data_IF_793446964894
#
_entry.id   IF_793446964894
#
_cell.length_a   1.000
_cell.length_b   1.000
_cell.length_c   1.000
_cell.angle_alpha   90.00
_cell.angle_beta   90.00
_cell.angle_gamma   90.00
#
_symmetry.space_group_name_H-M   'P 1'
#
loop_
_entity.id
_entity.type
_entity.pdbx_description
1 polymer ?
#
# COMPACT_ATOMS: atom_id res chain seq x y z
N UNK A 1 9.17 29.30 6.64
CA UNK A 1 9.55 30.56 5.41
C UNK A 1 10.53 29.82 4.73
N UNK A 2 10.13 29.07 3.77
CA UNK A 2 11.69 28.14 2.47
C UNK A 2 12.49 29.72 2.48
N UNK A 3 13.98 28.82 2.91
CA UNK A 3 14.71 30.07 2.47
C UNK A 3 14.95 29.57 1.20
N UNK A 4 15.22 30.30 0.36
CA UNK A 4 15.96 30.32 -0.87
C UNK A 4 17.41 30.90 -0.72
N UNK A 5 18.81 29.91 -0.63
CA UNK A 5 19.65 30.21 -1.02
C UNK A 5 20.06 30.55 -2.76
N UNK A 6 19.51 31.74 -3.09
CA UNK A 6 19.85 32.37 -4.95
C UNK A 6 19.71 33.60 -4.86
N UNK A 7 20.54 34.71 -5.48
CA UNK A 7 21.01 36.03 -5.41
C UNK A 7 20.05 35.99 -6.76
N UNK A 8 18.29 35.70 -6.12
CA UNK A 8 17.05 36.78 -6.72
C UNK A 8 15.82 37.08 -5.76
N UNK A 9 14.97 37.88 -6.69
CA UNK A 9 13.89 38.21 -5.60
C UNK A 9 13.07 37.45 -5.87
N UNK A 10 12.74 36.02 -4.79
CA UNK A 10 11.88 35.24 -4.72
C UNK A 10 10.39 35.97 -4.47
N UNK A 11 9.65 35.74 -5.73
CA UNK A 11 8.36 36.24 -5.94
C UNK A 11 7.10 35.04 -4.87
N UNK A 12 6.68 35.37 -4.07
CA UNK A 12 6.15 34.11 -3.10
C UNK A 12 4.67 34.45 -3.85
N UNK A 13 4.01 33.33 -3.81
CA UNK A 13 2.49 33.34 -4.03
C UNK A 13 2.02 32.32 -3.15
N UNK A 14 0.60 32.77 -2.16
CA UNK A 14 -0.51 32.41 -1.04
C UNK A 14 -1.37 31.44 -1.93
N UNK A 15 -1.21 29.93 -1.20
CA UNK A 15 -2.10 29.42 -1.93
C UNK A 15 -2.38 28.21 -0.80
N UNK A 16 -3.91 27.63 -1.07
CA UNK A 16 -4.12 27.24 0.14
C UNK A 16 -3.77 26.07 -0.47
N UNK A 17 -3.16 25.02 0.53
CA UNK A 17 -2.94 23.50 0.57
C UNK A 17 -4.06 22.83 -0.77
N UNK A 18 -5.26 22.75 -0.61
CA UNK A 18 -6.16 21.84 -1.48
C UNK A 18 -5.82 22.30 -3.17
N UNK A 19 -5.72 23.83 -3.06
CA UNK A 19 -5.16 24.26 -4.15
C UNK A 19 -3.64 23.94 -4.89
N UNK A 20 -2.74 23.80 -3.86
CA UNK A 20 -1.74 22.83 -4.63
C UNK A 20 -1.70 21.55 -4.30
N UNK A 21 -2.25 20.86 -4.14
CA UNK A 21 -2.18 19.87 -4.41
C UNK A 21 -3.68 19.38 -5.60
N UNK A 22 -4.16 20.44 -6.08
CA UNK A 22 -4.91 20.22 -7.26
C UNK A 22 -4.12 20.63 -8.43
N UNK A 23 -3.29 21.95 -8.07
CA UNK A 23 -2.58 22.20 -9.05
C UNK A 23 -1.44 21.15 -9.39
N UNK A 24 -0.80 20.39 -8.55
CA UNK A 24 0.28 19.34 -8.87
C UNK A 24 -0.25 17.62 -8.89
N UNK A 25 -1.52 17.97 -9.15
CA UNK A 25 -2.34 16.23 -9.54
C UNK A 25 -1.22 15.04 -10.50
N UNK A 26 -0.54 14.10 -10.00
CA UNK A 26 0.25 13.10 -10.41
C UNK A 26 1.69 13.25 -10.49
N UNK A 27 2.00 14.51 -9.77
CA UNK A 27 3.46 15.12 -9.65
C UNK A 27 4.00 14.19 -7.72
N UNK A 28 4.87 13.84 -7.74
CA UNK A 28 5.65 13.58 -6.58
C UNK A 28 5.85 14.49 -5.87
N UNK A 29 5.17 14.89 -4.41
CA UNK A 29 5.09 16.04 -3.97
C UNK A 29 6.28 16.13 -2.72
N UNK A 30 7.19 16.86 -2.29
CA UNK A 30 8.36 16.63 -1.48
C UNK A 30 8.24 17.55 -0.26
N UNK A 31 7.39 17.76 0.82
CA UNK A 31 7.11 18.75 1.98
C UNK A 31 8.53 18.94 2.75
N UNK A 32 8.80 19.98 3.08
CA UNK A 32 10.48 20.38 4.03
C UNK A 32 11.46 19.73 4.20
N UNK A 33 11.93 19.61 2.62
CA UNK A 33 13.09 18.72 2.34
C UNK A 33 14.02 19.22 3.45
N UNK A 34 14.37 19.75 3.75
CA UNK A 34 15.44 20.53 4.70
C UNK A 34 14.77 20.24 6.32
N UNK A 35 14.04 19.65 6.41
CA UNK A 35 13.35 19.36 8.35
C UNK A 35 12.73 18.69 8.17
N UNK A 36 13.15 17.44 8.38
CA UNK A 36 12.63 16.00 7.94
C UNK A 36 11.40 15.39 7.58
N UNK A 37 11.31 16.39 6.33
CA UNK A 37 10.31 16.54 5.18
C UNK A 37 9.58 15.21 4.77
N UNK A 38 8.08 15.01 4.75
CA UNK A 38 7.71 13.80 4.40
C UNK A 38 7.90 13.87 2.22
N UNK A 39 7.83 12.91 1.65
CA UNK A 39 7.37 13.01 0.38
C UNK A 39 5.91 12.36 0.07
N UNK A 40 4.96 12.75 -0.54
CA UNK A 40 3.80 12.31 -1.14
C UNK A 40 4.00 11.91 -2.57
N UNK A 41 2.95 10.77 -3.00
CA UNK A 41 2.79 10.27 -4.21
C UNK A 41 1.51 10.76 -4.91
N UNK A 42 1.76 10.44 -6.17
CA UNK A 42 0.79 11.33 -6.39
C UNK A 42 -1.08 10.38 -6.34
N UNK A 43 -0.81 8.83 -5.91
CA UNK A 43 -1.80 8.36 -5.28
C UNK A 43 -1.96 8.42 -4.12
N UNK A 44 -0.86 9.39 -3.13
CA UNK A 44 -1.26 10.09 -1.47
C UNK A 44 -2.34 11.07 -1.77
N UNK A 45 -1.84 12.31 -2.73
CA UNK A 45 -2.16 13.29 -2.91
C UNK A 45 -3.42 12.61 -3.52
N UNK A 46 -4.04 12.33 -4.15
CA UNK A 46 -5.43 11.41 -4.74
C UNK A 46 -6.08 11.32 -3.55
N UNK A 47 -5.17 10.56 -2.56
CA UNK A 47 -6.31 9.66 -1.40
C UNK A 47 -6.67 11.38 -0.71
N UNK A 48 -5.46 11.62 -0.38
CA UNK A 48 -5.55 13.38 0.50
C UNK A 48 -6.58 14.06 0.01
N UNK A 49 -7.12 14.11 -1.29
CA UNK A 49 -7.92 14.95 -1.92
C UNK A 49 -9.40 14.53 -1.93
N UNK A 50 -9.64 13.41 -1.35
CA UNK A 50 -10.45 12.79 -1.50
C UNK A 50 -11.60 12.53 -0.27
N UNK A 51 -10.51 12.01 0.76
CA UNK A 51 -10.66 11.66 2.26
C UNK A 51 -10.49 12.33 3.15
N UNK A 52 -9.45 13.35 2.49
CA UNK A 52 -8.64 14.58 3.91
C UNK A 52 -7.61 14.00 4.78
N UNK A 53 -7.13 12.62 4.40
CA UNK A 53 -6.43 12.24 5.44
C UNK A 53 -5.51 11.05 4.25
N UNK A 54 -4.31 10.99 4.90
CA UNK A 54 -3.07 10.19 4.48
C UNK A 54 -3.32 9.12 5.07
N UNK A 55 -2.64 7.49 4.86
CA UNK A 55 -2.98 6.43 5.81
C UNK A 55 -1.87 6.61 6.91
N UNK A 56 -1.92 6.03 8.49
CA UNK A 56 -0.99 5.68 9.19
C UNK A 56 -0.33 3.93 8.98
N UNK A 57 0.62 3.69 8.56
CA UNK A 57 0.76 2.17 8.23
C UNK A 57 1.26 2.42 9.98
N UNK A 58 0.57 1.10 10.82
CA UNK A 58 1.54 0.30 11.76
C UNK A 58 2.36 -0.69 11.45
N UNK A 59 3.79 -0.77 11.50
CA UNK A 59 4.64 -1.61 11.74
C UNK A 59 4.24 -2.70 12.44
N UNK A 60 3.82 -3.84 12.62
CA UNK A 60 3.90 -4.96 13.18
C UNK A 60 5.07 -5.68 13.35
N UNK A 61 5.89 -6.12 13.67
CA UNK A 61 7.41 -6.63 13.73
C UNK A 61 6.60 -7.99 14.43
N UNK A 62 6.21 -9.34 13.38
CA UNK A 62 6.08 -10.28 13.72
C UNK A 62 7.12 -11.02 14.48
N UNK A 63 7.44 -11.12 16.13
CA UNK A 63 8.15 -12.17 16.89
C UNK A 63 8.67 -13.05 15.87
N UNK A 64 9.90 -13.62 15.60
CA UNK A 64 10.54 -14.82 14.92
C UNK A 64 9.82 -16.15 14.99
N UNK A 65 8.88 -16.09 16.24
CA UNK A 65 8.15 -17.25 17.16
C UNK A 65 6.83 -17.52 16.27
N UNK A 66 6.08 -16.46 15.39
CA UNK A 66 4.93 -15.88 15.26
C UNK A 66 4.82 -16.79 13.95
N UNK A 67 4.57 -17.75 13.62
CA UNK A 67 3.71 -18.53 12.47
C UNK A 67 2.18 -18.40 12.04
N UNK A 68 2.02 -18.20 11.03
CA UNK A 68 0.63 -18.72 10.50
C UNK A 68 0.58 -19.27 9.36
N UNK A 69 -0.96 -20.06 9.12
CA UNK A 69 -0.91 -21.17 8.16
C UNK A 69 -1.72 -20.74 7.27
N UNK A 70 -1.81 -20.81 5.98
CA UNK A 70 -2.36 -20.25 5.31
C UNK A 70 -3.75 -21.61 5.25
N UNK A 71 -4.88 -20.86 5.33
CA UNK A 71 -5.98 -22.31 5.81
C UNK A 71 -7.09 -22.20 4.45
N UNK A 72 -7.07 -21.73 3.56
CA UNK A 72 -8.26 -21.91 1.96
C UNK A 72 -8.02 -20.60 0.88
N UNK A 73 -8.80 -20.78 0.44
CA UNK A 73 -9.12 -19.98 -0.62
C UNK A 73 -9.87 -18.54 -0.02
N UNK A 74 -9.34 -17.36 0.04
CA UNK A 74 -9.86 -16.43 0.49
C UNK A 74 -11.00 -16.12 -0.27
N UNK A 75 -12.12 -16.24 0.80
CA UNK A 75 -13.11 -15.72 0.46
C UNK A 75 -13.68 -14.24 0.65
N UNK A 76 -12.67 -13.38 -0.09
CA UNK A 76 -13.00 -12.06 -0.03
C UNK A 76 -14.39 -10.97 0.10
N UNK A 77 -14.29 -9.96 0.27
CA UNK A 77 -15.97 -9.07 0.35
C UNK A 77 -15.98 -8.97 -1.32
N UNK A 78 -16.77 -8.71 -1.92
CA UNK A 78 -16.69 -8.84 -3.58
C UNK A 78 -16.45 -7.60 -4.61
N UNK A 79 -16.67 -5.89 -3.34
CA UNK A 79 -15.53 -5.36 -3.88
C UNK A 79 -14.04 -5.14 -3.42
N UNK A 80 -13.60 -5.65 -2.90
CA UNK A 80 -11.96 -5.70 -2.55
C UNK A 80 -11.24 -5.98 -3.91
N UNK A 81 -10.86 -6.76 -4.66
CA UNK A 81 -10.65 -7.84 -5.61
C UNK A 81 -10.68 -6.51 -6.72
N UNK A 82 -11.69 -6.14 -7.08
CA UNK A 82 -12.18 -5.47 -8.39
C UNK A 82 -11.14 -4.00 -8.23
N UNK A 83 -11.22 -3.27 -6.88
CA UNK A 83 -10.32 -2.22 -6.49
C UNK A 83 -9.39 -2.10 -6.59
N UNK A 84 -8.29 -3.37 -5.98
CA UNK A 84 -7.27 -3.35 -6.06
C UNK A 84 -6.28 -3.73 -7.62
N UNK A 85 -7.11 -4.49 -8.04
CA UNK A 85 -6.90 -4.53 -9.70
C UNK A 85 -6.80 -3.28 -10.03
N UNK A 86 -7.77 -2.15 -9.95
CA UNK A 86 -7.68 -1.29 -10.54
C UNK A 86 -6.95 0.16 -9.90
N UNK A 87 -6.15 -0.29 -8.61
CA UNK A 87 -4.86 0.12 -8.25
C UNK A 87 -3.73 -0.21 -8.63
N UNK A 88 -3.62 -1.62 -8.52
CA UNK A 88 -2.27 -2.00 -9.33
C UNK A 88 -2.20 -1.82 -10.68
N UNK A 89 -3.07 -1.57 -11.59
CA UNK A 89 -2.96 -0.98 -12.85
C UNK A 89 -2.54 0.18 -13.05
N UNK A 90 -2.37 1.13 -12.13
CA UNK A 90 -2.16 2.13 -12.13
C UNK A 90 -0.67 2.61 -11.29
N UNK A 91 -0.07 1.24 -10.79
CA UNK A 91 1.07 1.02 -10.11
C UNK A 91 2.29 -0.05 -10.64
N UNK A 92 2.74 0.23 -11.75
CA UNK A 92 3.47 -0.40 -12.80
C UNK A 92 4.82 -1.40 -11.76
N UNK A 93 5.46 -0.87 -10.66
CA UNK A 93 6.06 -1.61 -9.96
C UNK A 93 5.13 -2.39 -9.11
N UNK A 94 4.04 -2.68 -9.18
CA UNK A 94 3.50 -3.93 -8.23
C UNK A 94 3.21 -5.25 -9.48
N UNK A 95 4.04 -6.47 -9.23
CA UNK A 95 3.72 -7.36 -10.10
C UNK A 95 3.64 -8.31 -10.33
N UNK A 96 2.81 -8.81 -9.22
CA UNK A 96 1.54 -9.69 -8.89
C UNK A 96 0.92 -9.20 -7.43
N UNK A 97 -0.55 -9.63 -7.05
CA UNK A 97 -0.96 -9.66 -6.24
C UNK A 97 -1.96 -11.05 -5.61
N UNK A 98 -1.22 -11.11 -4.19
CA UNK A 98 -2.20 -12.40 -3.96
C UNK A 98 -3.17 -12.01 -2.75
N UNK A 99 -4.28 -12.88 -2.57
CA UNK A 99 -5.13 -12.95 -1.40
C UNK A 99 -5.38 -14.35 -1.17
N UNK A 100 -5.00 -14.11 0.85
CA UNK A 100 -4.95 -15.67 1.06
C UNK A 100 -5.67 -15.50 2.46
N UNK A 101 -6.21 -16.19 3.14
CA UNK A 101 -6.87 -16.88 4.21
C UNK A 101 -5.66 -17.36 5.24
N UNK A 102 -5.50 -16.50 6.02
CA UNK A 102 -4.60 -16.85 7.30
C UNK A 102 -5.03 -17.03 8.42
N UNK A 103 -4.89 -17.42 9.70
CA UNK A 103 -4.64 -17.64 10.84
C UNK A 103 -3.34 -18.56 11.43
N UNK A 104 -3.33 -17.70 13.05
CA UNK A 104 -1.66 -17.70 13.27
C UNK A 104 -1.70 -19.43 14.11
N UNK A 105 -0.61 -19.63 14.35
CA UNK A 105 -0.91 -21.50 13.92
C UNK A 105 -0.75 -21.87 15.25
N UNK A 106 -1.31 -21.06 16.38
CA UNK A 106 -1.86 -21.00 18.05
C UNK A 106 -3.51 -20.59 18.22
N UNK A 107 -3.82 -20.50 16.95
CA UNK A 107 -5.10 -19.39 17.49
C UNK A 107 -6.02 -19.64 15.85
N UNK A 108 -6.36 -20.69 15.30
CA UNK A 108 -6.89 -21.34 13.83
C UNK A 108 -7.73 -20.74 13.53
N UNK A 109 -8.89 -20.50 14.90
CA UNK A 109 -10.74 -20.24 14.63
C UNK A 109 -9.98 -18.30 14.47
N UNK A 110 -8.99 -17.44 14.65
CA UNK A 110 -8.71 -16.51 14.47
C UNK A 110 -8.81 -15.85 13.18
N UNK A 111 -8.97 -16.38 11.96
CA UNK A 111 -8.89 -15.95 10.79
C UNK A 111 -8.77 -14.87 10.22
N UNK A 112 -7.75 -14.11 9.53
CA UNK A 112 -7.82 -12.71 8.93
C UNK A 112 -7.23 -12.85 7.15
N UNK A 113 -7.66 -12.17 6.25
CA UNK A 113 -7.23 -11.48 5.02
C UNK A 113 -5.77 -11.18 5.29
N UNK A 114 -5.04 -11.79 4.32
CA UNK A 114 -3.28 -11.08 4.11
C UNK A 114 -3.75 -11.25 2.37
N UNK A 115 -2.93 -9.53 2.35
CA UNK A 115 -2.75 -9.27 0.86
C UNK A 115 -1.12 -9.53 0.73
N UNK A 116 -0.82 -10.10 -0.27
CA UNK A 116 0.82 -10.18 -0.29
C UNK A 116 1.20 -9.80 -1.44
N UNK A 117 2.18 -8.95 -1.26
CA UNK A 117 2.21 -7.78 -2.83
C UNK A 117 4.09 -8.18 -3.21
N UNK A 118 4.02 -8.53 -4.38
CA UNK A 118 5.25 -8.78 -5.48
C UNK A 118 5.80 -7.43 -5.86
N UNK A 119 6.51 -7.02 -5.14
CA UNK A 119 6.89 -5.87 -5.49
C UNK A 119 8.74 -5.61 -5.13
N UNK A 120 9.53 -4.67 -5.89
CA UNK A 120 11.14 -4.68 -5.22
C UNK A 120 10.92 -3.95 -4.17
N UNK A 121 11.96 -4.58 -3.39
CA UNK A 121 11.82 -3.60 -2.04
C UNK A 121 12.44 -2.32 -1.57
N UNK A 122 12.53 -1.64 -2.88
CA UNK A 122 12.41 -0.15 -2.87
C UNK A 122 11.31 0.56 -3.02
N UNK A 123 10.19 -0.81 -3.09
CA UNK A 123 8.79 0.38 -3.84
C UNK A 123 8.15 -0.15 -2.52
N UNK A 124 8.10 -1.43 -1.81
CA UNK A 124 7.35 -2.04 -0.92
C UNK A 124 6.23 -0.83 0.10
N UNK A 125 7.31 -0.14 0.61
CA UNK A 125 6.87 0.71 1.70
C UNK A 125 5.48 1.70 0.84
N UNK A 126 5.92 2.10 -0.19
CA UNK A 126 4.91 2.50 -1.04
C UNK A 126 3.88 2.16 -1.60
N UNK A 127 3.80 0.48 -2.01
CA UNK A 127 2.85 -0.29 -2.42
C UNK A 127 1.78 -0.66 -1.24
N UNK A 128 2.40 -0.55 0.33
CA UNK A 128 1.90 -0.72 1.44
C UNK A 128 0.86 0.19 1.25
N UNK A 129 1.35 1.30 1.47
CA UNK A 129 0.46 2.44 1.66
C UNK A 129 -0.67 3.19 0.38
N UNK A 130 -0.45 2.92 -0.48
CA UNK A 130 -1.07 3.18 -1.94
C UNK A 130 -2.69 2.09 -1.45
N UNK A 131 -1.87 1.02 -1.17
CA UNK A 131 -3.14 -0.24 -1.08
C UNK A 131 -4.18 0.11 0.25
N UNK A 132 -3.32 0.45 1.27
CA UNK A 132 -4.32 1.08 2.35
C UNK A 132 -5.07 2.03 2.31
N UNK A 133 -4.54 3.19 1.59
CA UNK A 133 -5.27 4.57 1.02
C UNK A 133 -6.87 3.83 0.60
N UNK A 134 -6.69 3.09 -0.25
CA UNK A 134 -7.55 2.84 -1.08
C UNK A 134 -8.88 1.64 -0.65
N UNK A 135 -8.36 1.19 0.47
CA UNK A 135 -9.01 -0.24 0.87
C UNK A 135 -9.58 0.30 2.25
N UNK A 136 -8.79 1.05 3.20
CA UNK A 136 -8.96 1.08 4.64
C UNK A 136 -10.75 2.00 5.27
N UNK A 137 -11.33 2.98 3.74
CA UNK A 137 -12.12 3.57 4.51
C UNK A 137 -13.03 2.57 4.54
N UNK A 138 -13.29 1.39 3.47
CA UNK A 138 -13.91 0.30 3.53
C UNK A 138 -14.20 -1.09 4.44
N UNK A 139 -12.16 -1.12 4.58
CA UNK A 139 -12.78 -2.04 5.94
C UNK A 139 -13.17 -1.81 7.15
N UNK A 140 -12.92 -0.70 7.48
CA UNK A 140 -13.31 0.26 8.52
C UNK A 140 -15.22 -0.02 8.43
N UNK A 141 -15.70 0.65 7.35
CA UNK A 141 -16.58 0.77 7.35
C UNK A 141 -17.93 -0.89 7.43
N UNK A 142 -17.10 -1.76 6.96
CA UNK A 142 -17.14 -3.16 6.20
C UNK A 142 -17.08 -4.07 7.52
N UNK A 143 -16.43 -4.14 8.21
CA UNK A 143 -15.61 -4.37 9.74
C UNK A 143 -14.82 -5.46 8.99
N UNK A 144 -13.81 -5.07 8.14
CA UNK A 144 -12.91 -6.20 7.43
C UNK A 144 -11.66 -5.98 8.39
N UNK A 145 -10.85 -7.21 8.69
CA UNK A 145 -9.51 -7.22 9.18
C UNK A 145 -8.78 -7.70 7.92
N UNK A 146 -7.92 -7.01 8.03
CA UNK A 146 -6.88 -7.42 6.49
C UNK A 146 -5.25 -6.78 6.65
N UNK A 147 -4.76 -7.54 6.60
CA UNK A 147 -3.04 -7.48 7.17
C UNK A 147 -2.47 -7.36 5.14
N UNK A 148 -1.42 -6.60 5.33
CA UNK A 148 -0.51 -6.73 4.21
C UNK A 148 0.82 -6.66 3.79
N UNK A 149 1.16 -7.94 3.28
CA UNK A 149 2.66 -7.72 3.34
C UNK A 149 3.65 -7.73 1.79
N UNK A 150 4.78 -7.40 1.49
CA UNK A 150 5.08 -7.56 0.81
C UNK A 150 6.58 -8.75 0.61
N UNK A 151 6.80 -8.97 -0.96
CA UNK A 151 7.99 -9.97 -0.78
C UNK A 151 8.77 -9.23 -2.00
N UNK A 152 10.14 -9.37 -1.74
CA UNK A 152 10.54 -9.05 -3.21
C UNK A 152 11.50 -10.10 -4.64
N UNK A 153 10.92 -10.05 -5.99
CA UNK A 153 11.16 -11.04 -6.43
C UNK A 153 12.46 -11.58 -6.63
N UNK A 154 13.21 -10.98 -6.54
CA UNK A 154 14.68 -10.85 -6.36
C UNK A 154 15.45 -11.77 -5.79
N UNK A 155 14.14 -12.12 -4.69
CA UNK A 155 14.77 -13.20 -3.02
C UNK A 155 13.93 -14.07 -3.16
N UNK A 156 13.30 -14.78 -4.26
CA UNK A 156 12.51 -15.79 -4.34
C UNK A 156 11.07 -15.48 -4.19
N UNK A 157 10.14 -16.65 -4.32
CA UNK A 157 9.09 -16.69 -3.88
C UNK A 157 9.00 -17.33 -2.13
N UNK A 158 8.29 -16.58 -1.14
CA UNK A 158 7.89 -17.28 -0.05
C UNK A 158 7.18 -19.00 -0.43
N UNK A 159 7.64 -20.22 0.21
CA UNK A 159 7.40 -21.26 -0.12
C UNK A 159 5.84 -21.09 -0.03
N UNK A 160 4.87 -20.41 1.08
CA UNK A 160 3.47 -20.52 1.17
C UNK A 160 3.22 -20.48 -0.03
N UNK A 161 3.51 -19.64 -1.03
CA UNK A 161 3.02 -19.06 -2.52
C UNK A 161 2.87 -20.52 -3.56
N UNK A 162 3.72 -21.30 -3.17
CA UNK A 162 4.21 -22.63 -3.97
C UNK A 162 3.39 -23.84 -3.38
N UNK A 163 2.39 -23.31 -2.16
CA UNK A 163 1.13 -24.52 -2.00
C UNK A 163 -0.15 -24.21 -3.08
N UNK A 164 -0.34 -25.65 -3.49
CA UNK A 164 -1.96 -25.71 -4.31
C UNK A 164 -2.65 -24.98 -3.80
N UNK A 165 -3.73 -24.60 -5.02
CA UNK A 165 -4.40 -23.74 -4.66
C UNK A 165 -4.35 -22.09 -4.25
N UNK A 166 -3.23 -22.11 -4.15
CA UNK A 166 -2.54 -20.19 -3.89
C UNK A 166 -2.95 -19.47 -5.29
N UNK A 167 -3.80 -18.77 -5.72
CA UNK A 167 -3.80 -18.12 -7.03
C UNK A 167 -3.48 -16.90 -6.81
N UNK A 168 -2.74 -15.83 -7.81
CA UNK A 168 -2.79 -14.79 -7.61
C UNK A 168 -4.17 -13.85 -8.41
N UNK A 169 -4.75 -13.02 -8.10
CA UNK A 169 -5.60 -12.41 -8.60
C UNK A 169 -5.51 -11.12 -9.54
N UNK A 170 -4.06 -10.45 -9.69
CA UNK A 170 -3.01 -9.94 -10.26
C UNK A 170 -2.14 -10.25 -10.65
N UNK A 171 -1.47 -9.38 -12.15
CA UNK A 171 -0.26 -9.83 -12.43
C UNK A 171 -0.04 -10.85 -13.39
N UNK A 172 1.25 -10.95 -14.79
CA UNK A 172 0.96 -11.88 -15.17
C UNK A 172 1.57 -13.32 -14.94
N UNK A 173 1.67 -14.71 -15.12
CA UNK A 173 2.35 -15.09 -14.48
C UNK A 173 3.99 -15.43 -14.16
N UNK A 174 4.35 -15.65 -12.97
CA UNK A 174 5.77 -15.53 -12.66
C UNK A 174 6.13 -16.60 -13.29
N UNK A 175 7.33 -16.46 -14.17
CA UNK A 175 8.09 -17.62 -14.86
C UNK A 175 8.93 -18.10 -13.62
#
# INVERSE_FOLDING_TARGET
KARFAGRGVARTVKVTGRDLLEGTRGATLMLNPNDGGCVLYPEEVNALLRTGTVAQIEKIHLDNDFSFMVIDQANPPIWLMPRLIRLYEQLPFVLAAYLLEVAPTQALDNRGLLIALCVAAEYAERAIRATINEIQPLCVHNDVALDITTFDPAKGHPAYFLQPGVERFYGPPLN
#
